data_IF_471470428381
#
_entry.id   IF_471470428381
#
_cell.length_a   1.000
_cell.length_b   1.000
_cell.length_c   1.000
_cell.angle_alpha   90.00
_cell.angle_beta   90.00
_cell.angle_gamma   90.00
#
_symmetry.space_group_name_H-M   'P 1'
#
loop_
_entity.id
_entity.type
_entity.pdbx_description
1 polymer ?
#
# COMPACT_ATOMS: atom_id res chain seq x y z
N UNK A 1 -12.48 3.80 23.33
CA UNK A 1 -10.92 3.44 22.62
C UNK A 1 -10.75 4.32 21.41
N UNK A 2 -9.19 5.10 21.68
CA UNK A 2 -9.24 6.02 20.29
C UNK A 2 -9.04 4.72 19.57
N UNK A 3 -9.22 5.53 17.88
CA UNK A 3 -9.17 4.15 16.82
C UNK A 3 -7.57 4.81 16.42
N UNK A 4 -7.14 3.67 16.58
CA UNK A 4 -5.29 4.57 15.86
C UNK A 4 -5.15 3.19 14.61
N UNK A 5 -6.34 3.29 14.02
CA UNK A 5 -6.51 3.07 12.66
C UNK A 5 -7.04 4.45 11.75
N UNK A 6 -6.27 4.68 10.72
CA UNK A 6 -6.94 5.61 9.60
C UNK A 6 -6.49 4.72 8.39
N UNK A 7 -7.16 5.75 7.23
CA UNK A 7 -7.50 5.19 5.92
C UNK A 7 -6.41 5.93 5.71
N UNK A 8 -5.82 5.37 4.21
CA UNK A 8 -4.48 6.23 3.93
C UNK A 8 -4.85 7.31 3.44
N UNK A 9 -6.17 7.69 2.86
CA UNK A 9 -6.53 9.34 2.89
C UNK A 9 -6.38 9.87 3.81
N UNK A 10 -6.64 9.40 5.20
CA UNK A 10 -6.38 10.43 6.25
C UNK A 10 -5.16 10.44 6.87
N UNK A 11 -4.63 9.36 6.59
CA UNK A 11 -3.10 9.35 6.80
C UNK A 11 -1.66 9.93 6.22
N UNK A 12 -2.29 10.10 5.01
CA UNK A 12 -1.49 10.71 4.47
C UNK A 12 -0.85 12.28 4.74
N UNK A 13 -2.26 13.17 4.78
CA UNK A 13 -2.30 14.33 5.42
C UNK A 13 -1.54 14.57 7.11
N UNK A 14 -2.06 13.75 7.71
CA UNK A 14 -1.59 13.29 8.90
C UNK A 14 -0.19 13.58 9.14
N UNK A 15 0.27 12.98 8.76
CA UNK A 15 2.03 12.61 8.02
C UNK A 15 2.77 13.60 7.19
N UNK A 16 1.71 14.44 6.42
CA UNK A 16 2.32 15.28 5.52
C UNK A 16 3.14 14.53 4.04
N UNK A 17 2.70 13.26 3.72
CA UNK A 17 3.07 12.69 3.12
C UNK A 17 2.43 11.76 2.22
N UNK A 18 2.89 11.73 0.91
CA UNK A 18 1.98 11.22 -0.15
C UNK A 18 1.38 9.47 0.21
N UNK A 19 0.17 9.41 -0.19
CA UNK A 19 -0.11 7.98 -0.11
C UNK A 19 0.44 6.68 -0.24
N UNK A 20 1.40 7.03 -1.74
CA UNK A 20 2.02 6.36 -2.77
C UNK A 20 3.25 6.15 -1.50
N UNK A 21 3.63 6.78 -0.66
CA UNK A 21 4.64 6.23 0.01
C UNK A 21 4.08 5.05 0.94
N UNK A 22 3.25 5.14 1.79
CA UNK A 22 2.69 4.03 2.41
C UNK A 22 2.60 2.85 2.01
N UNK A 23 2.00 2.50 0.89
CA UNK A 23 1.75 2.16 -0.79
C UNK A 23 2.99 1.36 -0.73
N UNK A 24 4.19 1.89 -1.30
CA UNK A 24 5.46 1.67 -1.45
C UNK A 24 5.97 0.93 -0.31
N UNK A 25 5.43 1.55 1.00
CA UNK A 25 6.57 0.65 1.89
C UNK A 25 5.60 -0.54 2.58
N UNK A 26 4.20 -0.79 2.49
CA UNK A 26 3.79 -2.14 2.21
C UNK A 26 4.11 -2.61 1.23
N UNK A 27 4.07 -2.66 -0.14
CA UNK A 27 4.37 -3.26 -1.50
C UNK A 27 5.95 -4.23 -0.64
N UNK A 28 6.90 -3.27 -0.43
CA UNK A 28 8.36 -3.83 0.63
C UNK A 28 8.19 -4.30 1.66
N UNK A 29 6.95 -4.64 1.80
CA UNK A 29 7.12 -5.34 3.46
C UNK A 29 7.32 -4.81 5.11
N UNK A 30 7.50 -3.41 4.11
CA UNK A 30 8.01 -2.74 5.88
C UNK A 30 6.82 -2.14 6.73
N UNK A 31 5.27 -2.01 5.57
CA UNK A 31 4.05 -1.51 6.55
C UNK A 31 3.36 -2.50 6.58
N UNK A 32 2.40 -2.62 7.59
CA UNK A 32 2.08 -3.50 7.35
C UNK A 32 0.12 -2.58 7.00
N UNK A 33 -0.42 -2.66 5.92
CA UNK A 33 -1.60 -2.12 5.79
C UNK A 33 -3.28 -3.37 6.38
N UNK A 34 -4.54 -2.58 6.25
CA UNK A 34 -5.23 -3.48 6.91
C UNK A 34 -6.54 -2.84 5.67
N UNK A 35 -7.26 -3.78 5.89
CA UNK A 35 -9.29 -3.48 5.19
C UNK A 35 -9.87 -3.59 6.44
N UNK A 36 -10.76 -2.58 6.24
CA UNK A 36 -11.58 -2.61 7.06
C UNK A 36 -13.28 -3.26 6.54
N UNK A 37 -13.30 -4.08 7.17
CA UNK A 37 -14.90 -4.86 7.41
C UNK A 37 -15.84 -4.36 8.56
N UNK A 38 -16.95 -3.63 7.35
CA UNK A 38 -18.05 -3.02 8.32
C UNK A 38 -19.41 -3.88 8.33
N UNK A 39 -20.54 -3.62 8.66
CA UNK A 39 -21.78 -4.82 8.21
C UNK A 39 -22.34 -5.02 7.38
N UNK A 40 -21.77 -4.17 6.20
CA UNK A 40 -22.09 -4.80 4.94
C UNK A 40 -20.77 -5.54 4.24
N UNK A 41 -20.05 -6.09 5.18
CA UNK A 41 -18.99 -6.79 4.30
C UNK A 41 -19.36 -7.65 3.61
N UNK A 42 -18.82 -8.20 2.44
CA UNK A 42 -19.22 -10.00 1.97
C UNK A 42 -18.83 -10.82 2.07
N UNK A 43 -20.06 -11.88 2.49
CA UNK A 43 -20.00 -13.19 2.54
C UNK A 43 -18.56 -13.71 2.19
N UNK A 44 -17.60 -14.36 3.10
CA UNK A 44 -16.42 -14.81 2.81
C UNK A 44 -16.34 -16.58 3.57
N UNK A 45 -15.06 -17.37 3.10
CA UNK A 45 -14.40 -18.70 3.98
C UNK A 45 -13.53 -18.28 4.75
N UNK A 46 -13.64 -18.14 6.21
CA UNK A 46 -12.26 -18.37 6.80
C UNK A 46 -11.95 -19.59 6.42
N UNK A 47 -10.19 -19.38 6.28
CA UNK A 47 -9.66 -21.19 6.29
C UNK A 47 -8.52 -20.74 7.55
N UNK A 48 -8.48 -21.23 8.46
CA UNK A 48 -8.08 -21.39 10.18
C UNK A 48 -7.57 -22.67 10.22
N UNK A 49 -6.09 -22.59 10.41
CA UNK A 49 -4.94 -23.50 10.70
C UNK A 49 -4.64 -23.25 11.79
N UNK A 50 -4.64 -24.69 13.10
CA UNK A 50 -5.16 -25.28 13.95
C UNK A 50 -3.80 -26.08 14.36
N UNK A 51 -2.76 -25.96 15.26
CA UNK A 51 -1.93 -26.64 15.77
C UNK A 51 -2.62 -28.16 16.32
N UNK A 52 -1.97 -29.28 16.33
CA UNK A 52 -2.33 -30.58 16.45
C UNK A 52 -2.91 -30.56 17.99
N UNK A 53 -2.14 -29.66 18.85
CA UNK A 53 -2.36 -29.88 20.14
C UNK A 53 -3.85 -29.02 20.38
N UNK A 54 -4.22 -28.35 19.86
CA UNK A 54 -5.53 -27.64 20.05
C UNK A 54 -6.76 -27.90 19.58
N UNK A 55 -6.38 -29.30 18.34
CA UNK A 55 -7.70 -29.61 17.41
C UNK A 55 -8.40 -30.20 18.62
N UNK A 56 -8.33 -31.12 19.60
CA UNK A 56 -9.15 -31.52 20.79
C UNK A 56 -10.55 -30.56 20.60
N UNK A 57 -10.63 -29.73 21.09
CA UNK A 57 -11.39 -28.20 21.24
C UNK A 57 -11.84 -27.36 20.28
N UNK A 58 -10.41 -27.54 19.20
CA UNK A 58 -11.25 -26.58 18.58
C UNK A 58 -12.48 -26.01 17.91
N UNK A 59 -12.99 -27.62 17.37
CA UNK A 59 -14.44 -27.94 16.92
C UNK A 59 -15.56 -27.24 17.41
N UNK A 60 -15.22 -27.66 18.61
CA UNK A 60 -16.51 -26.89 20.03
C UNK A 60 -16.13 -25.62 20.00
N UNK A 61 -14.83 -24.88 20.42
CA UNK A 61 -14.52 -23.61 20.66
C UNK A 61 -15.19 -23.36 19.12
N UNK A 62 -15.01 -23.32 17.94
CA UNK A 62 -15.67 -22.96 17.00
C UNK A 62 -17.15 -22.94 16.61
N UNK A 63 -17.76 -23.96 17.52
CA UNK A 63 -19.17 -24.15 17.06
C UNK A 63 -19.78 -23.44 18.55
N UNK A 64 -18.89 -23.00 19.38
CA UNK A 64 -19.71 -22.57 20.51
C UNK A 64 -19.59 -20.75 20.48
N UNK A 65 -18.64 -20.40 19.29
CA UNK A 65 -18.44 -18.80 19.81
C UNK A 65 -17.12 -18.63 20.50
N UNK A 66 -16.64 -19.45 20.41
CA UNK A 66 -15.62 -19.62 22.18
C UNK A 66 -14.01 -19.20 21.40
N UNK A 67 -14.05 -19.63 19.83
CA UNK A 67 -12.44 -19.44 19.23
C UNK A 67 -11.92 -18.20 19.30
N UNK A 68 -10.77 -17.95 18.67
CA UNK A 68 -10.10 -16.82 18.92
C UNK A 68 -10.69 -15.48 18.13
N UNK A 69 -11.50 -16.15 16.91
CA UNK A 69 -11.83 -15.11 16.21
C UNK A 69 -13.24 -14.51 16.55
N UNK A 70 -13.86 -15.25 17.00
CA UNK A 70 -15.58 -14.98 18.02
C UNK A 70 -15.83 -14.61 19.35
N UNK A 71 -15.03 -14.93 19.71
CA UNK A 71 -15.23 -14.47 21.80
C UNK A 71 -15.08 -13.35 21.39
N UNK A 72 -15.60 -13.17 22.41
CA UNK A 72 -15.65 -11.64 23.37
C UNK A 72 -14.32 -11.35 23.96
N UNK A 73 -14.05 -12.34 24.81
CA UNK A 73 -12.45 -12.68 25.39
C UNK A 73 -11.61 -12.84 24.98
N UNK A 74 -11.27 -12.86 23.36
CA UNK A 74 -10.20 -12.44 22.89
C UNK A 74 -9.80 -11.09 22.77
N UNK A 75 -8.01 -11.15 23.24
CA UNK A 75 -7.39 -9.93 23.12
C UNK A 75 -7.76 -9.19 21.67
N UNK A 76 -8.49 -9.92 20.96
CA UNK A 76 -8.15 -8.81 19.25
C UNK A 76 -9.48 -8.51 19.01
N UNK A 77 -10.63 -9.20 19.65
CA UNK A 77 -12.07 -9.07 19.59
C UNK A 77 -12.66 -7.67 18.95
N UNK A 78 -12.04 -6.55 19.34
CA UNK A 78 -12.09 -5.14 19.22
C UNK A 78 -11.83 -4.71 18.10
N UNK A 79 -10.82 -5.33 17.56
CA UNK A 79 -9.89 -4.90 16.44
C UNK A 79 -10.59 -6.23 15.51
N UNK A 80 -10.54 -7.14 15.09
CA UNK A 80 -10.89 -8.69 13.97
C UNK A 80 -11.54 -9.15 14.92
N UNK A 81 -12.94 -9.43 14.34
CA UNK A 81 -13.76 -10.55 14.66
C UNK A 81 -14.38 -11.45 13.26
N UNK A 82 -14.46 -12.73 13.19
CA UNK A 82 -14.89 -13.37 12.18
C UNK A 82 -16.33 -13.64 12.56
N UNK A 83 -17.65 -13.64 12.14
CA UNK A 83 -19.26 -14.09 12.37
C UNK A 83 -19.54 -15.24 11.52
N UNK A 84 -19.52 -16.82 12.33
CA UNK A 84 -19.88 -18.00 11.56
C UNK A 84 -21.36 -17.53 11.04
N UNK A 85 -21.31 -18.42 9.61
CA UNK A 85 -23.32 -18.30 9.23
C UNK A 85 -23.16 -19.40 10.15
N UNK A 86 -24.98 -19.55 10.64
CA UNK A 86 -25.10 -20.93 10.84
C UNK A 86 -26.19 -21.39 10.36
N UNK A 87 -26.50 -23.04 10.41
CA UNK A 87 -25.91 -23.29 11.01
C UNK A 87 -24.51 -23.83 10.64
N UNK A 88 -23.40 -23.93 11.96
CA UNK A 88 -22.34 -24.19 11.17
C UNK A 88 -22.06 -25.28 10.69
N UNK A 89 -22.49 -26.68 11.14
CA UNK A 89 -22.43 -27.66 11.03
C UNK A 89 -22.18 -27.87 9.06
N UNK A 90 -23.38 -27.25 8.58
CA UNK A 90 -23.62 -27.72 7.19
C UNK A 90 -22.49 -27.15 5.69
N UNK A 91 -21.59 -26.00 6.81
CA UNK A 91 -20.52 -25.61 5.87
C UNK A 91 -19.24 -25.60 6.56
N UNK A 92 -18.89 -26.71 7.79
CA UNK A 92 -17.78 -26.42 8.26
C UNK A 92 -16.72 -27.89 7.73
N UNK A 93 -15.57 -27.39 7.08
CA UNK A 93 -14.74 -29.03 6.28
C UNK A 93 -13.86 -28.62 7.30
N UNK A 94 -13.16 -29.99 7.98
CA UNK A 94 -12.03 -30.25 8.60
C UNK A 94 -11.18 -31.16 7.47
N UNK A 95 -9.48 -30.95 7.21
CA UNK A 95 -8.46 -31.48 6.66
C UNK A 95 -7.36 -31.43 7.55
N UNK A 96 -6.84 -32.32 8.25
CA UNK A 96 -5.62 -32.65 8.63
C UNK A 96 -4.80 -32.75 7.45
N UNK A 97 -3.55 -31.94 7.91
CA UNK A 97 -2.17 -31.51 7.11
C UNK A 97 -1.15 -31.76 7.85
N UNK A 98 -0.12 -31.87 6.82
CA UNK A 98 1.20 -32.01 7.40
C UNK A 98 2.65 -31.39 6.91
N UNK A 99 2.80 -30.50 7.82
CA UNK A 99 4.66 -29.27 6.66
C UNK A 99 5.23 -30.22 7.01
N UNK A 100 6.55 -30.45 6.09
CA UNK A 100 7.40 -31.31 6.36
C UNK A 100 8.56 -30.26 6.14
N UNK A 101 8.31 -29.01 5.58
CA UNK A 101 9.36 -27.85 6.11
C UNK A 101 8.19 -26.49 6.35
N UNK A 102 9.57 -25.54 6.29
CA UNK A 102 8.80 -24.00 6.74
C UNK A 102 7.88 -23.77 5.59
N UNK A 103 6.76 -23.50 5.86
CA UNK A 103 5.69 -23.58 4.58
C UNK A 103 4.39 -22.87 4.43
N UNK A 104 3.15 -23.61 4.34
CA UNK A 104 2.31 -23.23 4.38
C UNK A 104 1.47 -23.04 5.57
N UNK A 105 1.82 -23.98 6.77
CA UNK A 105 1.15 -23.98 8.52
C UNK A 105 2.07 -23.50 9.11
N UNK A 106 1.46 -23.78 10.61
CA UNK A 106 1.73 -22.82 12.22
C UNK A 106 3.27 -23.33 12.10
N UNK A 107 3.50 -24.46 11.71
CA UNK A 107 4.82 -25.29 11.83
C UNK A 107 5.09 -26.76 11.44
N UNK A 108 6.44 -27.06 11.90
CA UNK A 108 6.62 -28.50 11.16
C UNK A 108 5.78 -29.27 11.72
N UNK A 109 5.22 -30.13 11.31
CA UNK A 109 4.62 -31.64 11.76
C UNK A 109 2.87 -31.34 11.40
N UNK A 110 2.33 -31.95 11.87
CA UNK A 110 0.99 -32.14 11.90
C UNK A 110 -0.07 -30.72 11.98
N UNK A 111 -0.94 -30.51 11.84
CA UNK A 111 -2.00 -29.31 11.58
C UNK A 111 -3.27 -29.45 11.04
N UNK A 112 -4.54 -28.51 11.59
CA UNK A 112 -5.58 -29.45 10.85
C UNK A 112 -6.11 -27.86 10.41
N UNK A 113 -6.81 -27.72 9.22
CA UNK A 113 -7.11 -26.68 8.46
C UNK A 113 -9.03 -26.82 8.75
N UNK A 114 -9.82 -25.85 9.25
CA UNK A 114 -10.47 -25.60 9.28
C UNK A 114 -11.49 -24.73 8.41
N UNK A 115 -12.48 -24.84 7.68
CA UNK A 115 -13.12 -24.04 6.28
C UNK A 115 -14.40 -23.89 6.94
N UNK A 116 -15.12 -22.90 7.02
CA UNK A 116 -16.38 -22.43 7.05
C UNK A 116 -16.70 -20.62 6.90
N UNK A 117 -18.19 -20.39 6.15
CA UNK A 117 -18.54 -19.48 5.73
C UNK A 117 -18.54 -18.42 7.16
N UNK A 118 -19.21 -17.22 6.61
CA UNK A 118 -19.48 -16.34 7.43
C UNK A 118 -18.95 -14.69 7.07
N UNK A 119 -18.93 -13.93 7.86
CA UNK A 119 -18.82 -12.71 7.61
C UNK A 119 -17.86 -11.77 8.72
N UNK A 120 -15.91 -11.36 7.86
CA UNK A 120 -14.93 -10.76 8.60
C UNK A 120 -16.36 -9.19 8.82
N UNK A 121 -15.68 -8.53 9.70
CA UNK A 121 -15.26 -7.53 10.98
C UNK A 121 -14.44 -6.75 11.02
N UNK A 122 -13.97 -5.87 11.44
CA UNK A 122 -12.84 -5.00 11.79
C UNK A 122 -12.04 -4.76 11.01
N UNK A 123 -10.55 -4.89 11.33
CA UNK A 123 -9.44 -4.86 10.72
C UNK A 123 -8.42 -5.93 10.13
N UNK A 124 -8.47 -6.29 9.03
CA UNK A 124 -8.08 -7.74 8.43
C UNK A 124 -6.38 -7.15 7.65
N UNK A 125 -5.70 -8.13 7.64
CA UNK A 125 -4.24 -7.56 7.20
C UNK A 125 -4.21 -7.98 5.50
N UNK A 126 -4.03 -6.86 5.10
CA UNK A 126 -4.15 -7.21 3.32
C UNK A 126 -2.35 -7.48 3.03
N UNK A 127 -2.46 -8.36 2.64
CA UNK A 127 -1.09 -8.89 2.23
C UNK A 127 -1.12 -8.69 0.45
N UNK A 128 0.22 -7.98 -0.22
CA UNK A 128 0.35 -7.65 -1.63
C UNK A 128 0.76 -9.37 -1.97
N UNK A 129 -0.06 -9.51 -3.12
CA UNK A 129 1.06 -10.34 -3.99
C UNK A 129 1.68 -9.89 -5.01
N UNK A 130 2.05 -11.21 -5.65
CA UNK A 130 3.40 -10.37 -6.96
C UNK A 130 2.81 -9.79 -7.77
N UNK A 131 1.77 -9.81 -7.99
CA UNK A 131 1.09 -8.40 -8.89
C UNK A 131 0.20 -7.48 -9.00
N UNK A 132 0.19 -7.28 -7.34
CA UNK A 132 -0.87 -6.11 -6.97
C UNK A 132 0.18 -4.76 -6.97
N UNK A 133 1.55 -5.02 -7.47
CA UNK A 133 1.98 -3.36 -7.92
C UNK A 133 1.63 -2.74 -9.27
N UNK A 134 0.95 -4.01 -10.23
CA UNK A 134 0.43 -3.97 -11.71
C UNK A 134 -1.16 -2.92 -11.39
N UNK A 135 -1.81 -3.16 -10.18
CA UNK A 135 -3.06 -2.49 -10.25
C UNK A 135 -2.92 -1.01 -10.10
N UNK A 136 -4.23 -0.58 -10.32
CA UNK A 136 -4.47 0.44 -11.07
C UNK A 136 -5.79 1.37 -10.33
N UNK A 137 -5.66 2.10 -9.13
CA UNK A 137 -6.20 2.60 -7.63
C UNK A 137 -7.48 1.34 -7.13
N UNK A 138 -7.58 0.59 -7.51
CA UNK A 138 -8.63 -0.55 -6.62
C UNK A 138 -7.65 -2.30 -7.16
N UNK A 139 -7.67 -2.64 -5.87
CA UNK A 139 -7.44 -3.88 -5.92
C UNK A 139 -8.69 -4.80 -5.94
N UNK A 140 -8.24 -6.23 -6.27
CA UNK A 140 -8.98 -7.08 -6.50
C UNK A 140 -8.66 -8.36 -5.25
N UNK A 141 -9.05 -8.59 -4.05
CA UNK A 141 -9.48 -9.10 -3.28
C UNK A 141 -9.58 -10.60 -4.07
N UNK A 142 -8.14 -11.46 -3.53
CA UNK A 142 -8.33 -13.02 -3.92
C UNK A 142 -7.68 -13.96 -2.80
N UNK A 143 -7.77 -14.87 -3.00
CA UNK A 143 -7.69 -16.03 -2.57
C UNK A 143 -6.35 -16.53 -2.48
N UNK A 144 -5.70 -16.76 -1.82
CA UNK A 144 -4.06 -17.31 -1.65
C UNK A 144 -3.74 -18.28 -2.73
N UNK A 145 -4.56 -18.71 -3.28
CA UNK A 145 -4.21 -19.78 -4.63
C UNK A 145 -5.07 -19.59 -5.79
N UNK A 146 -5.13 -17.98 -5.85
CA UNK A 146 -6.08 -17.43 -7.13
C UNK A 146 -4.81 -16.52 -6.94
N UNK A 147 -4.97 -15.90 -8.73
CA UNK A 147 -4.40 -14.72 -9.25
C UNK A 147 -5.12 -13.45 -8.83
N UNK A 148 -4.57 -12.52 -8.29
CA UNK A 148 -5.52 -11.48 -7.99
C UNK A 148 -4.41 -10.64 -6.83
N UNK A 149 -4.69 -9.29 -6.80
CA UNK A 149 -3.88 -8.45 -6.22
C UNK A 149 -3.48 -8.62 -4.51
N UNK A 150 -4.45 -8.62 -3.86
CA UNK A 150 -4.16 -8.66 -2.68
C UNK A 150 -5.03 -9.78 -1.66
N UNK A 151 -4.08 -10.50 -0.60
CA UNK A 151 -4.83 -11.47 0.34
C UNK A 151 -5.67 -10.98 1.04
N UNK A 152 -5.94 -11.69 1.78
CA UNK A 152 -6.96 -10.95 3.34
C UNK A 152 -6.43 -12.28 4.55
N UNK A 153 -5.59 -11.68 5.25
CA UNK A 153 -5.37 -12.50 7.10
C UNK A 153 -5.94 -11.94 7.93
N UNK A 154 -6.01 -12.55 8.52
CA UNK A 154 -6.06 -12.57 10.21
C UNK A 154 -4.90 -11.86 10.68
N UNK A 155 -4.15 -12.27 12.13
CA UNK A 155 -3.18 -11.77 12.71
C UNK A 155 -2.08 -13.01 12.59
N UNK A 156 -3.13 -14.37 12.33
CA UNK A 156 -1.96 -15.39 12.16
C UNK A 156 -1.71 -15.34 10.58
N UNK A 157 -0.98 -15.48 10.09
CA UNK A 157 -0.61 -15.28 8.25
C UNK A 157 -0.85 -16.53 7.83
N UNK A 158 -1.25 -17.44 8.91
CA UNK A 158 -1.85 -18.78 7.96
C UNK A 158 -3.34 -18.60 7.88
N UNK A 159 -3.56 -18.03 8.72
CA UNK A 159 -5.23 -17.64 8.92
C UNK A 159 -5.60 -17.16 7.56
N UNK A 160 -6.20 -17.07 6.48
CA UNK A 160 -6.89 -16.23 5.86
C UNK A 160 -8.58 -16.40 5.38
N UNK A 161 -8.76 -15.44 4.54
CA UNK A 161 -10.54 -15.37 4.05
C UNK A 161 -10.29 -15.56 2.82
N UNK A 162 -11.23 -16.52 2.22
CA UNK A 162 -11.62 -16.83 1.00
C UNK A 162 -13.03 -15.99 0.60
N UNK A 163 -12.52 -15.24 -0.84
CA UNK A 163 -13.76 -14.79 -1.09
C UNK A 163 -14.67 -15.41 -2.56
N UNK A 164 -15.79 -15.91 -2.54
CA UNK A 164 -16.98 -16.70 -3.15
C UNK A 164 -16.92 -16.01 -4.76
N UNK A 165 -16.68 -14.69 -4.86
CA UNK A 165 -17.16 -13.50 -5.43
C UNK A 165 -15.70 -12.77 -5.62
N UNK A 166 -15.40 -12.47 -7.26
CA UNK A 166 -14.74 -10.99 -7.24
C UNK A 166 -15.13 -9.63 -6.09
N UNK A 167 -14.27 -9.32 -5.27
CA UNK A 167 -14.62 -8.26 -4.52
C UNK A 167 -13.25 -6.99 -4.26
N UNK A 168 -13.53 -6.00 -4.50
CA UNK A 168 -12.49 -4.89 -4.67
C UNK A 168 -12.68 -3.64 -3.80
N UNK A 169 -11.13 -3.91 -3.48
CA UNK A 169 -10.98 -2.24 -2.16
C UNK A 169 -10.17 -1.20 -3.37
N UNK A 170 -10.86 0.29 -2.75
CA UNK A 170 -9.94 1.24 -3.40
C UNK A 170 -8.78 1.41 -3.01
N UNK A 171 -7.52 1.69 -3.72
CA UNK A 171 -5.63 1.74 -2.75
C UNK A 171 -6.35 2.41 -1.48
N UNK A 172 -6.46 4.13 -1.75
CA UNK A 172 -6.80 4.96 -0.71
C UNK A 172 -7.20 4.16 0.48
N UNK A 173 -8.19 3.71 0.33
CA UNK A 173 -9.57 3.10 1.54
C UNK A 173 -8.65 1.57 2.11
N UNK A 174 -7.12 1.21 1.70
CA UNK A 174 -6.27 0.50 2.82
C UNK A 174 -6.57 1.78 4.56
N UNK A 175 -6.08 0.99 5.38
CA UNK A 175 -5.67 1.27 6.61
C UNK A 175 -4.26 1.32 6.91
N UNK A 176 -3.74 2.08 8.14
CA UNK A 176 -2.59 1.83 8.40
C UNK A 176 -2.94 2.33 10.34
N UNK A 177 -2.19 1.62 10.76
CA UNK A 177 -2.09 2.15 12.94
C UNK A 177 -0.89 2.91 12.64
N UNK A 178 -1.79 3.54 13.47
CA UNK A 178 -0.99 5.14 13.55
C UNK A 178 0.79 4.83 14.31
N UNK A 179 0.78 3.73 15.50
CA UNK A 179 1.85 3.75 15.92
C UNK A 179 2.79 2.72 14.83
N UNK A 180 2.44 2.25 13.66
CA UNK A 180 3.20 1.34 12.77
C UNK A 180 3.76 2.16 12.09
N UNK A 181 3.21 3.50 11.51
CA UNK A 181 3.31 4.43 10.66
C UNK A 181 4.53 5.29 11.31
N UNK A 182 4.56 5.81 12.84
CA UNK A 182 5.53 6.47 13.48
C UNK A 182 6.72 5.97 13.56
N UNK A 183 6.96 4.19 14.21
CA UNK A 183 7.97 3.70 13.82
C UNK A 183 8.68 3.48 11.92
N UNK A 184 7.96 3.73 11.24
CA UNK A 184 8.52 4.10 9.77
C UNK A 184 9.11 5.35 9.84
N UNK A 185 8.21 6.46 10.46
CA UNK A 185 8.68 7.55 9.48
C UNK A 185 8.69 8.44 11.27
N UNK A 186 10.15 8.06 11.99
CA UNK A 186 10.01 8.80 13.12
C UNK A 186 10.07 10.38 13.06
N UNK A 187 10.93 11.15 12.10
CA UNK A 187 11.46 12.34 11.95
C UNK A 187 9.57 13.35 11.98
N UNK A 188 9.12 12.78 10.92
CA UNK A 188 7.57 13.19 11.11
C UNK A 188 6.70 13.42 11.64
N UNK A 189 6.80 12.98 13.17
CA UNK A 189 5.76 12.53 14.17
C UNK A 189 5.89 13.48 15.32
N UNK A 190 6.76 14.44 14.75
CA UNK A 190 7.05 15.35 16.43
C UNK A 190 6.30 16.67 15.84
N UNK A 191 5.17 17.20 14.67
CA UNK A 191 4.94 18.21 14.44
C UNK A 191 3.20 17.90 14.26
N UNK A 192 2.99 16.95 14.77
CA UNK A 192 1.60 16.38 14.70
C UNK A 192 0.56 16.66 16.06
N UNK A 193 0.51 17.82 16.56
CA UNK A 193 0.21 17.76 17.67
C UNK A 193 -1.68 17.54 17.12
N UNK A 194 -2.26 17.45 18.81
CA UNK A 194 -4.02 16.62 18.56
C UNK A 194 -4.86 17.63 17.67
N UNK A 195 -4.26 19.05 18.12
CA UNK A 195 -5.45 20.23 17.63
C UNK A 195 -5.57 20.22 16.33
N UNK A 196 -4.86 19.25 15.15
CA UNK A 196 -5.59 19.33 13.86
C UNK A 196 -6.03 18.33 13.51
N UNK A 197 -6.37 17.47 14.61
CA UNK A 197 -7.04 16.01 14.47
C UNK A 197 -8.76 17.16 14.31
N UNK A 198 -8.91 17.50 15.31
CA UNK A 198 -10.86 18.38 15.41
C UNK A 198 -11.10 19.44 14.47
N UNK A 199 -10.31 19.96 13.63
CA UNK A 199 -10.38 20.42 12.36
C UNK A 199 -11.26 19.79 11.29
N UNK A 200 -10.92 18.69 11.14
CA UNK A 200 -10.99 17.90 9.49
C UNK A 200 -12.03 17.10 9.90
N UNK A 201 -12.89 16.67 11.08
CA UNK A 201 -14.01 15.83 11.36
C UNK A 201 -15.23 16.48 10.75
N UNK A 202 -15.15 17.15 10.10
CA UNK A 202 -16.54 18.20 9.65
C UNK A 202 -16.63 18.24 7.64
N UNK A 203 -15.96 16.77 7.53
CA UNK A 203 -15.99 17.13 5.73
C UNK A 203 -17.03 16.24 5.11
N UNK A 204 -18.54 16.24 5.29
CA UNK A 204 -19.38 15.80 5.02
C UNK A 204 -19.43 15.94 3.39
N UNK A 205 -19.23 14.74 2.46
CA UNK A 205 -19.78 14.88 1.28
C UNK A 205 -20.24 16.32 0.47
N UNK A 206 -18.66 16.18 -0.08
CA UNK A 206 -18.95 16.74 -1.81
C UNK A 206 -18.24 16.05 -2.90
N UNK A 207 -18.92 15.83 -4.17
CA UNK A 207 -18.51 15.62 -5.49
C UNK A 207 -17.75 16.66 -6.00
N UNK A 208 -16.63 17.17 -5.28
CA UNK A 208 -15.49 18.23 -5.75
C UNK A 208 -14.78 17.70 -7.06
N UNK A 209 -14.36 18.26 -7.87
CA UNK A 209 -13.16 18.08 -8.98
C UNK A 209 -11.88 18.45 -8.24
N UNK A 210 -11.22 17.81 -7.04
CA UNK A 210 -10.21 17.97 -6.28
C UNK A 210 -9.45 17.97 -7.58
N UNK A 211 -8.97 19.13 -7.89
CA UNK A 211 -7.12 19.58 -8.39
C UNK A 211 -6.33 18.99 -7.85
N UNK A 212 -5.76 18.18 -8.60
CA UNK A 212 -4.43 17.16 -7.79
C UNK A 212 -3.06 18.07 -8.34
N UNK A 213 -2.67 17.93 -7.43
CA UNK A 213 -1.24 18.53 -7.39
C UNK A 213 -0.10 17.29 -8.22
N UNK A 214 0.46 17.95 -9.48
CA UNK A 214 1.38 17.44 -9.93
C UNK A 214 2.73 16.29 -9.29
N UNK A 215 3.20 15.35 -9.18
CA UNK A 215 4.12 14.79 -8.44
C UNK A 215 5.53 15.79 -8.32
N UNK A 216 6.01 15.49 -7.60
CA UNK A 216 7.20 16.98 -7.27
C UNK A 216 8.11 16.18 -8.26
N UNK A 217 8.55 15.89 -8.60
CA UNK A 217 9.36 14.92 -9.93
C UNK A 217 9.29 15.80 -11.03
N UNK A 218 8.05 16.15 -11.44
CA UNK A 218 8.29 16.98 -12.74
C UNK A 218 8.65 18.39 -12.82
N UNK A 219 7.91 18.76 -11.28
CA UNK A 219 8.82 20.14 -10.94
C UNK A 219 10.68 19.95 -10.97
N UNK A 220 11.10 19.18 -10.11
CA UNK A 220 12.79 18.73 -10.23
C UNK A 220 13.54 18.48 -11.66
N UNK A 221 12.36 17.50 -12.79
CA UNK A 221 13.11 17.32 -13.79
C UNK A 221 12.94 19.07 -14.74
N UNK A 222 11.19 19.58 -14.64
CA UNK A 222 11.69 21.09 -15.45
C UNK A 222 12.64 21.91 -14.68
N UNK A 223 12.99 21.95 -13.42
CA UNK A 223 13.88 22.78 -13.08
C UNK A 223 15.46 22.27 -13.29
N UNK A 224 16.19 21.35 -13.03
CA UNK A 224 17.15 20.68 -13.46
C UNK A 224 17.53 20.76 -14.99
N UNK A 225 16.73 20.23 -15.84
CA UNK A 225 16.56 20.86 -17.34
C UNK A 225 16.72 22.47 -17.29
N UNK A 226 16.17 23.21 -16.96
CA UNK A 226 16.04 24.31 -17.20
C UNK A 226 17.08 25.18 -17.09
N UNK A 227 18.13 24.59 -15.60
CA UNK A 227 19.50 24.89 -14.69
C UNK A 227 20.63 24.15 -16.20
N UNK A 228 20.39 23.27 -16.35
CA UNK A 228 21.63 22.72 -16.67
C UNK A 228 21.89 22.65 -18.52
N UNK A 229 20.88 23.00 -18.76
CA UNK A 229 20.54 22.80 -20.52
C UNK A 229 20.93 24.42 -20.85
N UNK A 230 22.24 24.63 -22.33
CA UNK A 230 21.90 25.86 -22.79
C UNK A 230 21.14 26.49 -23.46
N UNK A 231 20.50 27.40 -23.00
CA UNK A 231 19.50 28.58 -23.44
C UNK A 231 19.45 28.94 -24.78
N UNK A 232 18.50 28.33 -26.00
CA UNK A 232 18.42 28.87 -27.09
C UNK A 232 18.45 30.70 -27.34
N UNK A 233 18.31 31.51 -28.32
CA UNK A 233 17.72 32.57 -28.70
C UNK A 233 17.06 33.10 -27.95
N UNK A 234 16.33 32.31 -27.63
CA UNK A 234 14.39 32.54 -26.76
C UNK A 234 14.10 32.20 -25.39
N UNK A 235 15.50 31.74 -24.84
CA UNK A 235 15.97 31.59 -23.44
C UNK A 235 15.08 29.89 -23.23
N UNK A 236 14.83 28.95 -23.87
CA UNK A 236 14.17 27.85 -23.53
C UNK A 236 15.18 26.62 -23.80
N UNK A 237 15.34 25.67 -23.17
CA UNK A 237 16.29 24.68 -23.10
C UNK A 237 16.56 24.01 -24.34
N UNK A 238 17.67 23.66 -24.70
CA UNK A 238 18.22 22.98 -25.78
C UNK A 238 18.42 21.28 -25.32
N UNK A 239 17.30 20.84 -26.17
CA UNK A 239 17.11 19.74 -25.25
C UNK A 239 17.58 18.41 -26.15
N UNK A 240 18.47 18.71 -27.20
CA UNK A 240 19.23 17.89 -28.01
C UNK A 240 20.73 17.33 -27.29
N UNK A 241 20.92 18.19 -25.68
CA UNK A 241 22.08 18.10 -25.32
C UNK A 241 21.50 16.63 -23.79
N UNK A 242 20.10 17.13 -23.68
CA UNK A 242 19.50 16.00 -22.77
C UNK A 242 19.49 15.11 -23.27
N UNK A 243 18.89 14.79 -24.23
CA UNK A 243 18.91 13.38 -25.28
C UNK A 243 20.10 12.63 -25.83
N UNK A 244 21.19 13.36 -25.90
CA UNK A 244 22.53 12.63 -26.05
C UNK A 244 22.91 12.32 -24.70
N UNK A 245 22.70 13.09 -23.93
CA UNK A 245 23.63 12.41 -22.69
C UNK A 245 22.77 11.17 -21.97
N UNK A 246 21.57 11.11 -22.11
CA UNK A 246 20.48 10.31 -21.60
C UNK A 246 20.64 8.94 -22.19
N UNK A 247 21.26 9.00 -23.54
CA UNK A 247 21.37 7.96 -24.70
C UNK A 247 22.53 6.94 -23.97
N UNK A 248 23.75 8.15 -23.74
CA UNK A 248 24.64 7.60 -23.08
C UNK A 248 24.82 7.10 -21.95
N UNK A 249 24.11 7.16 -20.95
CA UNK A 249 24.30 6.97 -19.62
C UNK A 249 23.22 5.89 -18.99
N UNK A 250 21.83 5.67 -19.98
CA UNK A 250 20.97 5.13 -19.98
C UNK A 250 20.58 4.36 -21.18
N UNK A 251 20.60 2.76 -21.02
CA UNK A 251 20.52 1.51 -21.99
C UNK A 251 19.01 1.66 -22.78
N UNK A 252 18.17 2.60 -22.09
CA UNK A 252 16.70 2.85 -22.46
C UNK A 252 16.61 4.30 -22.51
N UNK A 253 16.91 5.57 -23.21
CA UNK A 253 17.03 6.25 -22.80
C UNK A 253 15.65 7.00 -23.46
N UNK A 254 15.23 8.12 -22.76
CA UNK A 254 13.48 8.97 -23.32
C UNK A 254 14.06 9.13 -24.63
N UNK A 255 12.82 8.82 -25.16
CA UNK A 255 12.58 9.96 -26.43
C UNK A 255 12.47 11.48 -26.60
N UNK A 256 12.80 11.90 -27.50
CA UNK A 256 12.75 13.47 -27.34
C UNK A 256 11.50 14.28 -27.14
N UNK A 257 10.26 13.32 -27.88
CA UNK A 257 8.78 13.91 -27.19
C UNK A 257 8.80 14.09 -25.61
N UNK A 258 9.36 12.94 -25.14
CA UNK A 258 9.15 12.56 -23.52
C UNK A 258 9.71 13.41 -22.90
N UNK A 259 11.31 14.23 -23.15
CA UNK A 259 11.85 14.82 -22.67
C UNK A 259 11.35 16.29 -22.80
N UNK A 260 10.82 16.74 -24.13
CA UNK A 260 9.83 17.81 -24.11
C UNK A 260 8.86 17.90 -22.89
N UNK A 261 8.30 17.05 -22.90
CA UNK A 261 7.18 17.00 -21.76
C UNK A 261 7.56 17.39 -20.38
N UNK A 262 8.65 17.05 -20.04
CA UNK A 262 9.72 16.93 -18.68
C UNK A 262 10.58 18.64 -18.57
N UNK A 263 10.57 18.91 -19.86
CA UNK A 263 10.96 20.55 -19.94
C UNK A 263 10.15 21.59 -19.76
N UNK A 264 8.52 20.90 -19.82
CA UNK A 264 7.05 21.93 -19.90
C UNK A 264 7.06 22.51 -18.25
N UNK A 265 6.62 23.29 -18.36
CA UNK A 265 6.26 24.26 -16.95
C UNK A 265 5.28 23.60 -16.15
N UNK A 266 5.44 22.79 -15.32
CA UNK A 266 4.33 22.36 -14.70
C UNK A 266 2.96 23.03 -13.71
N UNK A 267 1.79 22.70 -14.53
CA UNK A 267 1.00 23.62 -13.95
C UNK A 267 1.05 23.09 -11.81
N UNK A 268 0.33 24.27 -11.46
CA UNK A 268 0.90 24.02 -9.75
C UNK A 268 -0.69 23.16 -9.49
N UNK A 269 -1.85 22.83 -10.33
CA UNK A 269 -3.44 22.06 -10.12
C UNK A 269 -2.94 21.88 -11.51
N UNK A 270 -3.82 20.84 -11.56
CA UNK A 270 -4.22 20.24 -13.14
C UNK A 270 -5.61 19.19 -12.57
N UNK A 271 -6.20 19.12 -13.43
CA UNK A 271 -7.37 18.29 -13.61
C UNK A 271 -7.34 16.66 -14.29
N UNK A 272 -5.64 16.76 -14.68
CA UNK A 272 -5.09 15.56 -15.41
C UNK A 272 -4.01 14.88 -14.23
N UNK A 273 -4.68 13.58 -13.64
CA UNK A 273 -3.25 12.95 -13.33
C UNK A 273 -2.00 12.24 -13.84
N UNK A 274 -1.22 12.92 -14.02
CA UNK A 274 0.20 13.20 -14.25
C UNK A 274 0.99 12.50 -13.25
N UNK A 275 0.77 10.42 -13.66
CA UNK A 275 1.54 9.81 -13.09
C UNK A 275 3.30 9.65 -13.22
N UNK A 276 3.55 9.72 -12.16
CA UNK A 276 5.30 9.64 -11.88
C UNK A 276 5.82 8.02 -12.50
N UNK A 277 7.12 8.07 -13.38
CA UNK A 277 7.41 6.98 -14.01
C UNK A 277 9.07 6.42 -13.08
N UNK A 278 9.11 5.18 -13.41
CA UNK A 278 10.32 4.86 -12.52
C UNK A 278 11.72 5.63 -13.66
N UNK A 279 11.73 5.58 -14.69
CA UNK A 279 12.17 6.00 -15.66
C UNK A 279 12.71 7.60 -15.97
N UNK A 280 11.73 8.64 -14.82
CA UNK A 280 12.06 9.84 -14.30
C UNK A 280 12.96 9.70 -13.32
N UNK A 281 12.79 8.95 -12.22
CA UNK A 281 13.85 9.63 -11.37
C UNK A 281 15.39 8.60 -11.90
N UNK A 282 15.23 7.64 -12.72
CA UNK A 282 16.75 7.37 -13.27
C UNK A 282 17.70 8.85 -13.94
N UNK A 283 16.66 9.29 -14.71
CA UNK A 283 16.85 10.70 -15.93
C UNK A 283 17.02 11.94 -14.97
N UNK A 284 16.21 11.84 -13.75
CA UNK A 284 16.78 12.88 -12.82
C UNK A 284 18.08 12.81 -12.09
N UNK A 285 18.50 11.45 -11.59
CA UNK A 285 19.76 10.73 -10.75
C UNK A 285 20.78 11.83 -11.91
N UNK A 286 20.61 10.87 -13.12
CA UNK A 286 22.18 11.18 -14.03
C UNK A 286 22.16 12.49 -14.31
N UNK A 287 20.68 13.61 -14.26
CA UNK A 287 21.21 14.95 -14.77
C UNK A 287 21.42 15.51 -13.42
N UNK A 288 20.98 15.27 -11.85
CA UNK A 288 21.66 16.05 -11.20
C UNK A 288 23.16 15.59 -10.91
N UNK A 289 23.64 14.05 -11.41
CA UNK A 289 24.84 14.08 -11.42
C UNK A 289 25.96 14.95 -12.06
N UNK A 290 25.51 14.85 -13.27
CA UNK A 290 26.20 15.74 -14.20
C UNK A 290 26.08 17.02 -13.52
N UNK A 291 25.36 18.00 -13.23
CA UNK A 291 25.23 19.18 -13.28
C UNK A 291 25.91 19.47 -11.86
N UNK A 292 26.15 18.35 -10.98
CA UNK A 292 26.96 18.80 -9.55
C UNK A 292 28.30 18.46 -10.00
N UNK A 293 28.78 17.92 -10.61
CA UNK A 293 30.05 17.10 -11.28
C UNK A 293 30.84 18.27 -11.81
N UNK A 294 29.96 18.85 -12.92
CA UNK A 294 30.24 20.67 -13.47
C UNK A 294 30.63 21.71 -12.94
N UNK A 295 29.43 21.95 -12.02
CA UNK A 295 29.51 22.82 -10.79
C UNK A 295 31.09 22.34 -10.21
N UNK A 296 31.10 21.46 -9.53
CA UNK A 296 32.16 20.99 -8.49
C UNK A 296 33.65 21.39 -9.43
N UNK A 297 33.54 21.50 -10.95
CA UNK A 297 34.59 21.67 -11.74
C UNK A 297 35.42 23.61 -11.69
N UNK A 298 33.97 24.09 -11.91
CA UNK A 298 33.48 24.82 -11.97
C UNK A 298 34.07 26.11 -10.55
N UNK A 299 33.88 25.56 -9.49
CA UNK A 299 34.73 25.98 -8.15
C UNK A 299 35.95 25.89 -7.67
N UNK A 300 36.95 24.56 -8.71
CA UNK A 300 38.27 24.74 -8.86
C UNK A 300 39.00 25.75 -9.60
N UNK A 301 38.32 26.54 -10.27
CA UNK A 301 39.12 27.64 -11.50
C UNK A 301 39.39 28.68 -10.60
N UNK A 302 39.30 28.75 -9.35
CA UNK A 302 39.24 29.83 -8.42
C UNK A 302 40.47 29.63 -7.43
N UNK A 303 41.57 28.88 -7.34
CA UNK A 303 42.58 28.25 -6.29
C UNK A 303 43.85 29.31 -7.05
#
# INVERSE_FOLDING_TARGET
>A
MAQDFYSLQEMAPRFGVDADVFIKAWLDEKLPLYIHFGSDSPPCTIRRCIPRQLHEYARDDILYGRDLYQSKDSPDHDTLIFIPEHPLSAHLEVKAQYELEEGAGPGLGAYYEYRYRGSARGYWLAKPTSVTHLSQGRYLLTDKDSVGDVTVHALDIFDYLIFSKPAYILQLSLFARVNEVRELFPDVSDSVTEEKINLMGNIGDTSALTKKRPAKMFFALYLIIHEWCAKNKKGEPTLSNVVDYLKTVCDKSPELGTITRWAERPELESNIEKRWMPRQEIALYFLLRVYCEEKKSENHHWQ
#
